data_IF_637520469682
#
_entry.id   IF_637520469682
#
_cell.length_a   1.000
_cell.length_b   1.000
_cell.length_c   1.000
_cell.angle_alpha   90.00
_cell.angle_beta   90.00
_cell.angle_gamma   90.00
#
_symmetry.space_group_name_H-M   'P 1'
#
loop_
_entity.id
_entity.type
_entity.pdbx_description
1 polymer ?
#
# COMPACT_ATOMS: atom_id res chain seq x y z
N UNK A 1 15.13 -20.54 12.90
CA UNK A 1 14.62 -19.63 14.48
C UNK A 1 13.37 -19.34 14.74
N UNK A 2 12.76 -19.83 15.47
CA UNK A 2 11.62 -19.92 15.97
C UNK A 2 10.97 -18.66 15.95
N UNK A 3 9.59 -18.26 15.16
CA UNK A 3 9.42 -16.37 15.33
C UNK A 3 9.08 -16.30 16.61
N UNK A 4 9.49 -14.96 16.93
CA UNK A 4 9.39 -14.43 17.92
C UNK A 4 7.35 -13.73 17.66
N UNK A 5 6.76 -13.99 19.40
CA UNK A 5 6.17 -13.68 19.24
C UNK A 5 5.28 -12.23 18.47
N UNK A 6 6.27 -11.41 18.90
CA UNK A 6 5.83 -10.05 18.79
C UNK A 6 6.07 -9.99 17.07
N UNK A 7 6.51 -10.82 15.93
CA UNK A 7 7.10 -10.80 14.72
C UNK A 7 5.49 -11.45 14.29
N UNK A 8 4.79 -12.46 14.96
CA UNK A 8 2.93 -12.77 14.04
C UNK A 8 2.28 -11.76 14.30
N UNK A 9 2.71 -10.94 15.61
CA UNK A 9 1.25 -10.12 16.13
C UNK A 9 1.65 -8.78 15.16
N UNK A 10 2.39 -8.35 14.87
CA UNK A 10 2.82 -7.45 13.89
C UNK A 10 2.26 -8.00 12.55
N UNK A 11 2.54 -9.02 11.72
CA UNK A 11 1.99 -9.58 10.81
C UNK A 11 0.89 -9.42 10.78
N UNK A 12 0.29 -10.10 11.41
CA UNK A 12 -1.24 -9.83 11.62
C UNK A 12 -1.89 -8.37 11.41
N UNK A 13 -2.06 -7.26 12.17
CA UNK A 13 -1.94 -5.71 12.44
C UNK A 13 -1.83 -5.26 10.86
N UNK A 14 -1.11 -5.88 10.16
CA UNK A 14 -0.21 -5.57 8.72
C UNK A 14 -1.30 -6.43 7.77
N UNK A 15 -2.02 -7.46 8.05
CA UNK A 15 -2.68 -8.35 7.27
C UNK A 15 -3.87 -7.61 7.45
N UNK A 16 -4.34 -7.11 8.54
CA UNK A 16 -5.75 -6.59 8.89
C UNK A 16 -5.61 -5.26 8.26
N UNK A 17 -4.97 -4.21 8.10
CA UNK A 17 -4.71 -2.97 7.52
C UNK A 17 -4.57 -2.96 6.06
N UNK A 18 -3.92 -4.08 5.50
CA UNK A 18 -4.22 -4.76 4.00
C UNK A 18 -5.97 -4.63 3.57
N UNK A 19 -6.32 -5.27 4.54
CA UNK A 19 -7.54 -5.98 4.06
C UNK A 19 -8.73 -4.85 4.04
N UNK A 20 -8.35 -3.54 4.82
CA UNK A 20 -9.25 -2.70 5.07
C UNK A 20 -9.51 -1.83 3.95
N UNK A 21 -8.24 -1.60 3.50
CA UNK A 21 -7.84 -0.87 1.91
C UNK A 21 -7.68 -2.49 0.73
N UNK A 22 -8.35 -3.17 1.28
CA UNK A 22 -8.34 -4.44 -0.14
C UNK A 22 -8.95 -3.75 -1.25
N UNK A 23 -9.07 -4.18 -2.25
CA UNK A 23 -9.83 -3.89 -3.49
C UNK A 23 -10.35 -4.82 -4.64
N UNK A 24 -11.58 -5.07 -4.82
CA UNK A 24 -12.47 -5.92 -6.00
C UNK A 24 -11.50 -6.12 -6.98
N UNK A 25 -10.50 -4.96 -7.56
CA UNK A 25 -10.09 -4.25 -9.15
C UNK A 25 -9.23 -3.73 -9.05
N UNK A 26 -7.46 -4.09 -9.53
CA UNK A 26 -6.78 -3.56 -8.79
C UNK A 26 -6.24 -2.73 -10.62
N UNK A 27 -6.42 -1.24 -10.20
CA UNK A 27 -5.92 -0.13 -11.45
C UNK A 27 -4.45 0.41 -11.11
N UNK A 28 -4.52 0.68 -9.98
CA UNK A 28 -3.21 1.34 -9.94
C UNK A 28 -2.19 0.58 -8.77
N UNK A 29 -1.12 -0.16 -9.25
CA UNK A 29 -0.87 -0.52 -8.30
C UNK A 29 1.07 0.01 -8.40
N UNK A 30 1.32 0.31 -7.11
CA UNK A 30 2.80 0.36 -6.55
C UNK A 30 3.70 -0.34 -5.85
N UNK A 31 4.47 -1.13 -6.80
CA UNK A 31 5.48 -2.14 -6.51
C UNK A 31 6.80 -1.99 -5.68
N UNK A 32 6.98 -2.07 -4.55
CA UNK A 32 8.69 -2.10 -4.04
C UNK A 32 8.74 -3.28 -3.85
N UNK A 33 10.16 -3.32 -3.17
CA UNK A 33 10.95 -4.32 -2.44
C UNK A 33 10.62 -5.04 -1.56
N UNK A 34 10.45 -4.69 -0.48
CA UNK A 34 10.25 -4.57 0.67
C UNK A 34 9.66 -3.63 1.95
N UNK A 35 8.46 -4.35 2.44
CA UNK A 35 8.39 -2.79 4.36
C UNK A 35 9.04 -2.58 4.83
N UNK A 36 9.72 -1.28 5.60
CA UNK A 36 10.53 -1.07 6.01
C UNK A 36 10.25 -1.87 7.77
N UNK A 37 10.87 -2.17 8.40
CA UNK A 37 10.20 -3.13 9.78
C UNK A 37 9.18 -1.70 10.73
N UNK A 38 9.89 -0.56 11.02
CA UNK A 38 9.29 0.43 11.75
C UNK A 38 7.85 1.00 11.19
N UNK A 39 7.81 1.01 9.81
CA UNK A 39 6.69 0.95 9.11
C UNK A 39 5.44 0.71 7.98
N UNK A 40 4.52 1.22 7.84
CA UNK A 40 3.65 0.25 6.56
C UNK A 40 3.26 0.83 6.52
N UNK A 41 2.74 1.41 4.74
CA UNK A 41 1.90 1.99 4.25
C UNK A 41 0.76 1.84 4.29
N UNK A 42 -0.34 1.32 4.84
CA UNK A 42 -1.91 1.76 5.25
C UNK A 42 -1.67 2.35 6.75
N UNK A 43 -0.48 1.96 7.38
CA UNK A 43 -0.70 2.91 8.83
C UNK A 43 -0.47 4.30 8.58
N UNK A 44 -0.38 5.08 7.17
CA UNK A 44 0.02 6.48 6.83
C UNK A 44 0.94 7.17 7.48
N UNK A 45 2.19 6.74 7.76
CA UNK A 45 3.17 7.60 8.63
C UNK A 45 4.36 7.10 7.64
N UNK A 46 4.37 6.03 6.74
CA UNK A 46 5.75 6.60 5.84
C UNK A 46 6.27 7.06 5.27
N UNK A 47 7.31 7.52 4.53
CA UNK A 47 7.96 8.76 3.61
C UNK A 47 6.99 8.75 2.57
N UNK A 48 6.96 7.44 2.25
CA UNK A 48 6.25 6.96 0.71
C UNK A 48 5.00 7.50 0.64
N UNK A 49 4.54 7.14 1.62
CA UNK A 49 2.83 7.20 1.62
C UNK A 49 2.54 8.99 1.43
N UNK A 50 3.39 9.78 2.86
CA UNK A 50 3.17 10.83 2.65
C UNK A 50 3.36 11.67 1.76
N UNK A 51 4.24 11.28 0.63
CA UNK A 51 4.69 11.89 -0.82
C UNK A 51 3.79 11.55 -1.89
N UNK A 52 2.86 10.08 -1.65
CA UNK A 52 1.97 9.71 -2.54
C UNK A 52 1.05 10.24 -2.72
N UNK A 53 0.81 11.06 -1.45
CA UNK A 53 -0.61 11.71 -0.70
C UNK A 53 -0.08 12.78 -1.07
N UNK A 54 0.83 13.65 -1.30
CA UNK A 54 0.76 15.04 -2.00
C UNK A 54 1.43 15.12 -3.13
N UNK A 55 1.64 13.75 -4.08
CA UNK A 55 1.15 13.98 -5.62
C UNK A 55 -0.48 14.21 -6.09
N UNK A 56 -1.14 13.44 -5.18
CA UNK A 56 -2.61 13.98 -5.98
C UNK A 56 -2.90 14.81 -5.40
N UNK A 57 -2.41 15.94 -4.52
CA UNK A 57 -2.81 17.63 -4.31
C UNK A 57 -2.97 18.36 -5.36
N UNK A 58 -2.89 18.33 -6.69
CA UNK A 58 -2.97 18.56 -8.03
C UNK A 58 -4.04 18.43 -8.36
N UNK A 59 -4.82 17.48 -7.76
CA UNK A 59 -6.51 16.20 -8.71
C UNK A 59 -7.44 16.47 -7.58
N UNK A 60 -7.64 16.89 -6.20
CA UNK A 60 -8.28 16.78 -5.24
C UNK A 60 -7.76 17.70 -3.84
N UNK A 61 -7.10 19.12 -4.46
CA UNK A 61 -6.67 19.83 -3.20
C UNK A 61 -6.02 19.69 -2.24
N UNK A 62 -5.47 20.31 -1.57
CA UNK A 62 -4.29 20.28 -0.33
C UNK A 62 -5.61 19.50 0.84
N UNK A 63 -6.36 20.20 1.12
CA UNK A 63 -7.56 19.97 2.34
C UNK A 63 -7.87 18.83 2.55
N UNK A 64 -8.04 17.73 0.92
CA UNK A 64 -8.42 16.34 1.19
C UNK A 64 -7.03 15.54 1.60
N UNK A 65 -5.89 15.94 0.94
CA UNK A 65 -4.44 15.22 0.86
C UNK A 65 -4.52 15.51 2.21
N UNK A 66 -4.94 15.81 3.71
CA UNK A 66 -4.44 16.78 4.81
C UNK A 66 -5.05 15.35 5.66
N UNK A 67 -5.47 14.62 5.32
CA UNK A 67 -6.46 13.47 6.10
C UNK A 67 -5.84 12.16 5.27
N UNK A 68 -5.58 11.03 6.28
CA UNK A 68 -4.50 10.42 5.70
C UNK A 68 -5.85 9.75 5.63
N UNK A 69 -6.56 8.81 6.50
CA UNK A 69 -8.00 8.00 6.26
C UNK A 69 -8.88 8.00 4.83
N UNK A 70 -8.81 9.59 4.45
CA UNK A 70 -9.62 10.07 3.52
C UNK A 70 -8.62 9.88 2.32
N UNK A 71 -7.50 10.31 2.48
CA UNK A 71 -6.74 9.57 1.01
C UNK A 71 -6.67 8.36 0.37
N UNK A 72 -6.34 7.00 1.71
CA UNK A 72 -6.19 5.95 1.73
C UNK A 72 -7.82 5.07 1.18
N UNK A 73 -8.67 5.97 1.55
CA UNK A 73 -10.38 5.53 1.09
C UNK A 73 -10.63 6.10 -0.57
N UNK A 74 -9.79 7.15 -0.41
CA UNK A 74 -9.87 7.87 -2.22
C UNK A 74 -8.48 6.77 -2.64
N UNK A 75 -7.37 6.02 -2.66
CA UNK A 75 -6.44 5.16 -3.13
C UNK A 75 -7.17 4.25 -3.06
N UNK A 76 -8.13 3.71 -1.61
CA UNK A 76 -9.11 2.43 -2.56
C UNK A 76 -10.23 2.48 -3.70
N UNK A 77 -10.63 3.72 -3.87
CA UNK A 77 -11.90 4.07 -4.47
C UNK A 77 -11.14 3.84 -6.15
N UNK A 78 -9.77 4.29 -6.54
CA UNK A 78 -9.16 4.19 -7.38
C UNK A 78 -8.67 2.82 -8.27
N UNK A 79 -9.37 1.33 -6.91
CA UNK A 79 -8.24 0.66 -7.31
C UNK A 79 -6.68 0.58 -6.96
N UNK A 80 -6.64 1.51 -6.18
CA UNK A 80 -5.19 1.48 -6.09
C UNK A 80 -4.58 0.38 -4.76
N UNK A 81 -3.75 -0.17 -4.75
CA UNK A 81 -2.84 -1.33 -4.41
C UNK A 81 -1.74 -0.81 -4.29
N UNK A 82 -0.61 -1.21 -2.99
CA UNK A 82 0.32 -1.44 -2.60
C UNK A 82 0.96 -2.51 -2.28
N UNK A 83 2.17 -3.38 -2.87
CA UNK A 83 1.97 -4.71 -3.10
C UNK A 83 4.24 -4.44 -2.95
N UNK A 84 4.82 -5.32 -2.31
CA UNK A 84 5.96 -5.53 -2.37
C UNK A 84 6.62 -6.58 -2.79
N UNK A 85 7.62 -7.24 -3.43
CA UNK A 85 8.62 -8.07 -3.68
C UNK A 85 8.40 -9.19 -2.62
N UNK A 86 9.29 -8.87 -1.62
CA UNK A 86 9.41 -9.34 -0.22
C UNK A 86 7.76 -8.96 1.01
N UNK A 87 7.64 -9.37 1.47
CA UNK A 87 6.59 -9.28 2.49
C UNK A 87 6.84 -8.84 3.86
N UNK A 88 7.83 -9.67 4.20
CA UNK A 88 8.64 -9.81 5.36
C UNK A 88 9.38 -8.50 5.73
N UNK A 89 9.14 -7.79 6.75
CA UNK A 89 10.15 -6.08 6.78
C UNK A 89 11.44 -6.71 6.74
N UNK A 90 12.26 -5.89 5.59
CA UNK A 90 14.14 -5.48 5.65
C UNK A 90 14.22 -4.66 5.55
N UNK A 91 15.07 -4.44 6.28
CA UNK A 91 16.33 -3.20 6.22
C UNK A 91 16.40 -2.69 4.93
N UNK A 92 16.41 -1.40 4.71
CA UNK A 92 16.83 -1.11 3.87
C UNK A 92 18.58 -0.93 3.70
N UNK A 93 19.39 -1.98 2.96
CA UNK A 93 20.75 -1.44 3.39
C UNK A 93 20.89 -0.69 1.98
N UNK A 94 22.05 0.07 2.90
CA UNK A 94 22.88 1.27 2.45
C UNK A 94 23.92 0.52 1.40
N UNK A 95 23.79 0.02 0.07
CA UNK A 95 24.13 -0.24 -1.15
C UNK A 95 23.82 -2.12 -2.01
N UNK A 96 23.52 -2.58 -1.08
CA UNK A 96 22.28 -3.86 -1.52
C UNK A 96 21.03 -3.87 -1.64
N UNK A 97 20.45 -4.45 -2.56
CA UNK A 97 19.09 -4.70 -2.43
C UNK A 97 19.68 -6.04 -1.40
N UNK A 98 18.89 -6.43 -0.22
CA UNK A 98 18.36 -7.75 0.31
C UNK A 98 18.24 -8.41 -0.95
N UNK A 99 18.58 -9.76 -1.30
CA UNK A 99 18.38 -10.06 -2.84
C UNK A 99 17.04 -10.57 -2.38
N UNK A 100 15.86 -10.09 -3.31
CA UNK A 100 14.29 -10.40 -3.40
C UNK A 100 14.26 -11.44 -4.49
N UNK A 101 15.37 -11.95 -4.65
CA UNK A 101 15.53 -13.24 -5.45
C UNK A 101 14.54 -14.49 -4.46
N UNK A 102 15.05 -14.46 -3.22
CA UNK A 102 14.20 -15.42 -2.49
C UNK A 102 12.69 -15.47 -2.52
N UNK A 103 12.48 -14.25 -2.27
CA UNK A 103 10.81 -13.61 -1.89
C UNK A 103 10.18 -13.74 -3.80
N UNK A 104 11.10 -14.13 -5.09
CA UNK A 104 10.03 -14.01 -6.24
C UNK A 104 9.11 -15.15 -6.67
N UNK A 105 9.41 -16.40 -5.99
CA UNK A 105 8.61 -17.72 -6.52
C UNK A 105 6.97 -16.85 -6.02
N UNK A 106 7.47 -16.85 -4.40
CA UNK A 106 6.27 -16.35 -3.64
C UNK A 106 5.28 -15.53 -4.32
N UNK A 107 6.03 -13.80 -4.70
CA UNK A 107 5.65 -13.19 -5.37
C UNK A 107 5.07 -13.46 -6.51
N UNK A 108 5.29 -14.16 -7.31
CA UNK A 108 4.81 -14.50 -8.48
C UNK A 108 3.51 -14.96 -8.51
N UNK A 109 3.48 -15.70 -7.79
CA UNK A 109 2.01 -16.16 -6.95
C UNK A 109 0.75 -15.59 -6.85
N UNK A 110 1.39 -14.62 -5.91
CA UNK A 110 0.69 -13.48 -5.29
C UNK A 110 0.32 -12.53 -6.43
N UNK A 111 1.72 -12.29 -7.65
CA UNK A 111 1.28 -11.11 -8.77
C UNK A 111 0.10 -11.35 -9.52
N UNK A 112 0.00 -12.69 -9.40
CA UNK A 112 -0.70 -13.50 -10.73
C UNK A 112 -1.95 -13.76 -10.46
N UNK A 113 -2.47 -13.27 -8.79
CA UNK A 113 -3.67 -13.56 -8.15
C UNK A 113 -4.34 -12.11 -8.18
N UNK A 114 -3.36 -11.30 -8.33
CA UNK A 114 -4.29 -9.62 -8.19
C UNK A 114 -5.28 -9.44 -9.02
N UNK A 115 -6.12 -8.84 -8.56
CA UNK A 115 -7.35 -9.19 -9.97
C UNK A 115 -7.46 -7.83 -10.48
N UNK A 116 -6.39 -8.24 -11.44
CA UNK A 116 -6.11 -6.41 -12.27
C UNK A 116 -7.29 -6.08 -13.29
N UNK A 117 -7.15 -4.87 -13.82
CA UNK A 117 -7.97 -4.26 -14.24
C UNK A 117 -7.67 -4.37 -15.76
N UNK A 118 -7.99 -4.59 -17.04
CA UNK A 118 -7.27 -4.84 -18.31
C UNK A 118 -6.02 -3.79 -18.84
N UNK A 119 -6.02 -2.50 -18.14
CA UNK A 119 -4.49 -1.95 -18.22
C UNK A 119 -4.45 -0.88 -16.87
N UNK A 120 -3.69 -1.61 -16.27
CA UNK A 120 -3.51 -1.17 -15.12
C UNK A 120 -2.51 -0.44 -14.98
N UNK A 121 -2.18 0.45 -14.01
CA UNK A 121 -0.81 1.81 -13.99
C UNK A 121 -0.10 0.65 -12.94
N UNK A 122 1.00 0.13 -13.44
CA UNK A 122 1.85 -0.45 -12.64
C UNK A 122 3.27 0.96 -12.43
N UNK A 123 3.43 1.10 -10.83
CA UNK A 123 4.82 1.63 -10.98
C UNK A 123 5.41 0.78 -9.82
N UNK A 124 6.37 0.93 -10.42
CA UNK A 124 7.57 0.78 -9.78
C UNK A 124 8.53 1.57 -8.90
N UNK A 125 8.84 1.47 -7.68
CA UNK A 125 9.90 2.23 -6.77
C UNK A 125 10.63 1.29 -5.45
N UNK A 126 11.78 1.25 -5.59
CA UNK A 126 12.63 2.04 -6.57
C UNK A 126 12.93 1.28 -7.72
N UNK A 127 13.57 2.63 -8.83
CA UNK A 127 14.00 2.01 -9.91
C UNK A 127 15.26 0.68 -10.36
N UNK A 128 15.80 0.78 -9.32
CA UNK A 128 16.71 -0.71 -9.31
C UNK A 128 16.63 -1.99 -8.93
N UNK A 129 15.26 -2.12 -8.59
CA UNK A 129 14.44 -3.14 -8.34
C UNK A 129 13.64 -3.84 -9.69
N UNK A 130 14.09 -3.26 -10.45
CA UNK A 130 13.37 -3.04 -12.19
C UNK A 130 14.30 -4.77 -12.86
N UNK A 131 15.50 -4.53 -12.56
CA UNK A 131 16.77 -5.55 -13.51
C UNK A 131 16.46 -6.90 -12.52
N UNK A 132 15.74 -6.90 -11.02
CA UNK A 132 15.34 -8.24 -10.35
C UNK A 132 14.14 -8.77 -10.66
N UNK A 133 13.21 -8.17 -11.24
CA UNK A 133 12.19 -8.35 -11.83
C UNK A 133 11.78 -9.52 -12.95
N UNK A 134 11.21 -10.87 -12.46
CA UNK A 134 10.69 -11.58 -13.70
C UNK A 134 10.17 -11.13 -15.02
N UNK A 135 10.56 -11.05 -16.26
CA UNK A 135 10.15 -10.63 -17.29
C UNK A 135 8.09 -10.83 -17.40
N UNK A 136 7.93 -11.41 -17.12
CA UNK A 136 6.22 -11.37 -17.40
C UNK A 136 5.79 -9.95 -16.43
N UNK A 137 6.83 -9.72 -14.86
CA UNK A 137 6.22 -8.60 -14.54
C UNK A 137 6.93 -6.91 -15.10
N UNK A 138 8.08 -7.38 -15.36
CA UNK A 138 8.66 -6.14 -16.17
C UNK A 138 7.95 -5.56 -17.70
N UNK A 139 7.11 -6.53 -17.95
CA UNK A 139 6.41 -6.06 -19.28
C UNK A 139 5.10 -5.95 -18.96
N UNK A 140 4.64 -5.62 -17.62
CA UNK A 140 3.43 -5.16 -16.79
C UNK A 140 3.86 -3.55 -16.54
N UNK A 141 5.01 -3.26 -15.87
CA UNK A 141 5.74 -1.88 -15.15
C UNK A 141 5.20 -1.27 -16.31
N UNK A 142 4.28 0.14 -16.08
CA UNK A 142 3.89 0.97 -16.80
C UNK A 142 5.68 2.38 -16.73
N UNK A 143 5.06 2.30 -15.45
CA UNK A 143 6.33 3.91 -15.13
C UNK A 143 7.12 2.99 -13.64
N UNK A 144 8.30 4.05 -13.74
CA UNK A 144 9.62 3.87 -12.58
C UNK A 144 9.63 5.36 -11.75
N UNK A 145 9.36 5.05 -10.43
CA UNK A 145 9.90 6.60 -9.96
C UNK A 145 10.87 6.63 -9.05
N UNK A 146 11.84 7.21 -9.19
CA UNK A 146 12.50 6.93 -7.57
C UNK A 146 11.64 7.22 -5.96
N UNK A 147 12.76 6.29 -5.04
CA UNK A 147 11.86 6.45 -3.92
C UNK A 147 11.83 7.94 -3.67
N UNK A 148 10.34 8.33 -2.61
CA UNK A 148 11.01 9.93 -1.79
C UNK A 148 12.13 9.55 -0.86
N UNK A 149 13.26 10.05 -1.07
CA UNK A 149 14.13 9.75 -0.08
C UNK A 149 14.71 11.06 0.58
N UNK A 150 15.98 11.33 1.25
CA UNK A 150 16.12 12.28 1.76
C UNK A 150 16.85 13.38 1.74
N UNK A 151 17.04 12.98 -0.28
CA UNK A 151 17.16 14.28 -1.10
C UNK A 151 15.82 14.60 -1.54
N UNK A 152 16.19 16.50 -1.60
CA UNK A 152 15.07 17.42 -2.13
C UNK A 152 14.72 16.93 -3.49
N UNK A 153 15.43 16.72 -4.37
CA UNK A 153 15.91 16.30 -6.08
C UNK A 153 15.02 15.15 -6.46
N UNK A 154 15.17 14.21 -5.10
CA UNK A 154 14.24 12.88 -5.76
C UNK A 154 13.22 12.68 -5.17
N UNK A 155 12.86 14.03 -3.72
CA UNK A 155 11.72 14.01 -3.83
C UNK A 155 10.81 14.56 -4.64
N UNK A 156 11.29 15.52 -4.94
CA UNK A 156 11.13 16.48 -6.30
C UNK A 156 10.81 15.74 -7.73
N UNK A 157 11.57 14.67 -7.89
CA UNK A 157 11.90 13.67 -9.42
C UNK A 157 10.69 12.78 -9.13
N UNK A 158 10.00 12.33 -7.47
CA UNK A 158 8.99 11.36 -7.03
C UNK A 158 7.80 12.23 -7.52
N UNK A 159 7.34 13.36 -7.06
CA UNK A 159 6.18 14.21 -7.22
C UNK A 159 5.86 14.26 -8.81
N UNK A 160 6.95 14.83 -9.34
CA UNK A 160 6.76 15.60 -11.18
C UNK A 160 6.25 13.68 -11.96
N UNK A 161 6.85 13.18 -11.43
CA UNK A 161 6.99 12.12 -12.02
C UNK A 161 5.86 10.72 -11.91
N UNK A 162 5.44 10.83 -10.74
CA UNK A 162 4.26 10.37 -10.07
C UNK A 162 2.99 11.21 -10.15
N UNK A 163 2.79 12.32 -10.52
CA UNK A 163 1.91 13.41 -10.45
C UNK A 163 1.36 13.03 -12.40
N UNK A 164 2.56 13.39 -13.38
CA UNK A 164 2.59 12.68 -14.59
C UNK A 164 1.81 11.71 -15.06
N UNK A 165 2.57 10.42 -14.10
CA UNK A 165 1.99 8.73 -14.44
C UNK A 165 0.30 9.34 -14.12
N UNK A 166 -0.36 9.06 -13.02
CA UNK A 166 -1.57 9.71 -12.72
C UNK A 166 -2.11 10.13 -13.50
N UNK A 167 -1.80 11.70 -14.28
CA UNK A 167 -2.89 12.35 -15.41
C UNK A 167 -2.96 11.36 -16.62
N UNK A 168 -1.70 10.63 -17.42
CA UNK A 168 -1.95 10.23 -18.56
C UNK A 168 -2.44 8.83 -17.93
N UNK A 169 -2.37 8.07 -17.22
CA UNK A 169 -2.83 6.63 -17.01
C UNK A 169 -3.91 6.71 -16.35
N UNK A 170 -4.48 7.37 -15.51
CA UNK A 170 -5.78 7.45 -14.83
C UNK A 170 -6.47 8.73 -15.19
N UNK A 171 -6.00 9.60 -15.41
CA UNK A 171 -6.71 10.99 -15.77
C UNK A 171 -7.36 11.71 -14.50
N UNK A 172 -7.50 13.41 -14.71
CA UNK A 172 -7.55 13.92 -13.35
C UNK A 172 -9.43 13.56 -13.12
N UNK A 173 -10.21 13.46 -14.21
CA UNK A 173 -11.44 12.96 -13.87
C UNK A 173 -11.77 12.26 -13.08
N UNK A 174 -11.30 11.30 -13.27
CA UNK A 174 -11.42 10.03 -12.36
C UNK A 174 -10.87 9.51 -11.07
N UNK A 175 -10.21 10.47 -11.31
CA UNK A 175 -9.24 11.00 -9.61
C UNK A 175 -10.97 11.63 -8.95
N UNK A 176 -10.95 12.69 -9.20
CA UNK A 176 -11.64 13.69 -8.66
C UNK A 176 -12.84 12.71 -8.57
N UNK A 177 -13.76 11.87 -9.09
CA UNK A 177 -14.43 11.18 -9.08
C UNK A 177 -14.61 10.12 -8.13
N UNK A 178 -13.67 9.65 -7.80
CA UNK A 178 -12.93 8.15 -6.79
C UNK A 178 -13.03 9.45 -5.85
N UNK A 179 -12.63 10.69 -5.51
CA UNK A 179 -12.39 11.52 -4.35
C UNK A 179 -13.89 11.70 -3.62
N UNK A 180 -14.83 12.19 -4.67
CA UNK A 180 -16.66 12.37 -4.05
C UNK A 180 -17.01 11.32 -3.73
N UNK A 181 -16.59 10.01 -4.22
CA UNK A 181 -17.43 9.02 -3.72
C UNK A 181 -16.80 8.45 -2.60
N UNK A 182 -15.71 8.90 -1.91
CA UNK A 182 -15.08 8.44 -0.68
C UNK A 182 -16.42 8.91 0.51
N UNK A 183 -17.08 8.05 0.89
CA UNK A 183 -17.82 8.00 2.18
C UNK A 183 -16.61 8.17 3.50
N UNK A 184 -16.65 9.42 3.92
CA UNK A 184 -16.01 10.12 5.06
C UNK A 184 -16.31 9.46 6.33
N UNK A 185 -17.28 8.14 6.40
CA UNK A 185 -17.56 8.10 8.22
C UNK A 185 -16.93 6.61 7.48
N UNK A 186 -17.23 6.19 6.99
CA UNK A 186 -16.27 4.44 6.68
C UNK A 186 -14.56 4.87 6.34
N UNK A 187 -14.03 6.19 6.17
CA UNK A 187 -13.19 6.69 5.65
C UNK A 187 -12.35 7.02 7.34
N UNK A 188 -12.93 7.58 7.92
CA UNK A 188 -12.28 7.58 9.06
C UNK A 188 -12.63 6.52 10.21
N UNK A 189 -13.73 5.25 10.22
CA UNK A 189 -13.69 4.49 10.95
C UNK A 189 -12.43 3.00 10.33
N UNK A 190 -12.03 3.07 8.88
CA UNK A 190 -11.18 2.30 8.47
C UNK A 190 -9.70 2.31 8.97
N UNK A 191 -9.72 3.77 8.76
CA UNK A 191 -8.27 4.93 9.46
C UNK A 191 -8.31 4.54 11.23
N UNK A 192 -9.12 4.91 11.89
CA UNK A 192 -8.93 4.40 13.17
C UNK A 192 -8.38 3.14 13.64
N UNK A 193 -8.93 1.84 13.03
CA UNK A 193 -8.73 0.41 12.90
C UNK A 193 -7.07 0.44 12.75
N UNK A 194 -6.91 0.58 11.53
CA UNK A 194 -5.57 0.99 11.23
C UNK A 194 -4.57 1.60 12.13
N UNK A 195 -5.32 2.82 12.39
CA UNK A 195 -4.25 3.47 13.52
C UNK A 195 -4.19 2.63 14.71
N UNK A 196 -5.10 1.88 15.10
CA UNK A 196 -4.98 1.30 16.41
C UNK A 196 -3.97 -0.20 15.99
N UNK A 197 -4.29 -0.65 14.99
CA UNK A 197 -3.14 -1.47 14.72
C UNK A 197 -1.94 -1.11 14.40
N UNK A 198 -1.30 -0.13 14.27
CA UNK A 198 -0.41 1.19 14.17
C UNK A 198 0.51 1.11 15.77
N UNK A 199 -0.26 1.74 16.87
CA UNK A 199 -0.32 1.86 17.71
C UNK A 199 0.21 0.73 18.47
N UNK A 200 -0.25 -0.74 18.37
CA UNK A 200 -0.11 -1.65 18.53
C UNK A 200 -1.31 -1.72 20.25
N UNK A 201 -2.28 -1.55 19.93
CA UNK A 201 -3.67 -1.89 20.61
C UNK A 201 -3.95 -3.28 20.97
N UNK A 202 -4.30 -3.31 22.19
CA UNK A 202 -4.67 -4.95 22.47
C UNK A 202 -5.89 -5.55 21.31
N UNK A 203 -5.98 -6.41 21.26
CA UNK A 203 -6.89 -7.52 20.56
C UNK A 203 -8.39 -6.87 20.56
N UNK A 204 -8.37 -6.62 22.40
CA UNK A 204 -10.48 -6.46 22.52
C UNK A 204 -10.44 -4.82 21.81
N UNK A 205 -9.62 -4.09 21.91
CA UNK A 205 -9.52 -2.41 21.35
C UNK A 205 -10.05 -3.04 19.75
N UNK A 206 -9.22 -3.68 19.18
CA UNK A 206 -9.22 -4.01 17.50
C UNK A 206 -10.81 -4.72 17.54
N UNK A 207 -11.11 -5.60 18.08
CA UNK A 207 -11.99 -6.27 18.15
C UNK A 207 -13.19 -5.34 18.13
N UNK A 208 -13.43 -4.87 19.16
CA UNK A 208 -14.64 -3.79 19.73
C UNK A 208 -14.56 -2.81 18.40
N UNK A 209 -13.37 -2.27 17.34
CA UNK A 209 -13.57 -1.33 16.28
C UNK A 209 -14.01 -2.19 15.03
N UNK A 210 -13.96 -2.86 15.15
CA UNK A 210 -14.10 -3.96 14.00
C UNK A 210 -16.02 -4.32 14.21
N UNK A 211 -16.24 -4.17 15.38
CA UNK A 211 -17.79 -4.60 16.30
C UNK A 211 -18.61 -3.15 15.05
N UNK A 212 -19.48 -3.27 14.29
CA UNK A 212 -20.28 -2.71 13.44
C UNK A 212 -19.95 -2.06 12.49
N UNK A 213 -18.59 -2.60 11.69
CA UNK A 213 -18.04 -1.95 10.29
C UNK A 213 -19.06 -2.63 9.77
N UNK A 214 -19.10 -2.14 8.37
CA UNK A 214 -19.59 -2.84 7.23
C UNK A 214 -19.43 -3.93 6.82
N UNK A 215 -17.96 -4.15 6.83
CA UNK A 215 -16.86 -5.39 6.86
C UNK A 215 -16.81 -6.41 7.64
N UNK A 216 -17.33 -6.35 8.97
CA UNK A 216 -17.49 -6.52 10.23
C UNK A 216 -16.69 -8.34 10.23
N UNK A 217 -17.32 -8.91 9.12
CA UNK A 217 -17.37 -10.26 9.52
C UNK A 217 -16.05 -10.92 8.80
N UNK A 218 -15.69 -10.07 7.36
CA UNK A 218 -14.16 -10.35 6.50
C UNK A 218 -13.23 -10.07 7.55
N UNK A 219 -13.03 -8.52 8.21
CA UNK A 219 -12.52 -8.44 9.33
C UNK A 219 -12.18 -9.28 10.21
N UNK A 220 -13.23 -9.39 10.85
CA UNK A 220 -12.92 -10.60 12.20
C UNK A 220 -12.56 -11.93 11.64
N UNK A 221 -12.69 -12.34 10.60
CA UNK A 221 -11.88 -13.54 9.68
C UNK A 221 -10.33 -13.36 9.62
N UNK A 222 -10.48 -12.03 9.38
CA UNK A 222 -8.89 -12.02 8.72
C UNK A 222 -8.04 -11.76 9.79
N UNK A 223 -8.50 -10.96 11.03
CA UNK A 223 -7.78 -10.72 12.60
C UNK A 223 -8.08 -12.22 13.20
N UNK A 224 -8.77 -13.14 13.31
CA UNK A 224 -8.93 -14.51 14.01
C UNK A 224 -7.64 -15.33 13.01
N UNK A 225 -8.22 -15.78 11.99
CA UNK A 225 -7.71 -16.63 11.01
C UNK A 225 -6.20 -16.68 10.43
N UNK A 226 -5.29 -15.65 11.13
CA UNK A 226 -4.01 -15.24 10.41
C UNK A 226 -3.45 -15.73 10.34
N UNK A 227 -3.68 -17.41 10.01
CA UNK A 227 -2.69 -18.71 9.49
C UNK A 227 -1.98 -18.32 7.90
N UNK A 228 -0.75 -18.22 8.17
CA UNK A 228 -0.31 -18.29 6.11
C UNK A 228 -0.49 -19.39 5.68
N UNK A 229 -1.62 -18.99 4.87
CA UNK A 229 -2.13 -19.28 3.65
C UNK A 229 -1.07 -19.25 2.54
N UNK A 230 0.13 -20.36 2.41
CA UNK A 230 1.50 -20.59 2.45
C UNK A 230 1.21 -21.33 1.11
#
# INVERSE_FOLDING_TARGET
MPEDADSREWRRRRKLASELYRQETVRVVVLGEAPPPERFFYFGDSLFFRYLMRAFVPFVGESFTEDAGRFLSLYRALGGWRTDVCEDPQRASKGGADDVGICLDRFLVRWSRLPFAPEPLVILSPKRLYDKLPNIVKAEVTGMVPPPGQWNAHRVAFLREMERLLRVYVGHETIADAARSVDVEDAVLDFEIARACAEGAEASEILRLITGHPREARLRFVWENNEDET
#
